data_IF_793473229302
#
_entry.id   IF_793473229302
#
_cell.length_a   1.000
_cell.length_b   1.000
_cell.length_c   1.000
_cell.angle_alpha   90.00
_cell.angle_beta   90.00
_cell.angle_gamma   90.00
#
_symmetry.space_group_name_H-M   'P 1'
#
loop_
_entity.id
_entity.type
_entity.pdbx_description
1 polymer ?
#
# COMPACT_ATOMS: atom_id res chain seq x y z
N UNK A 1 -0.71 -16.31 23.55
CA UNK A 1 -0.91 -15.20 23.87
C UNK A 1 -0.39 -14.34 24.61
N UNK A 2 0.55 -14.16 24.58
CA UNK A 2 1.15 -13.81 25.36
C UNK A 2 0.41 -13.77 26.13
N UNK A 3 0.80 -13.45 27.17
CA UNK A 3 0.16 -13.15 27.82
C UNK A 3 0.05 -13.33 28.45
N UNK A 4 0.08 -13.81 29.31
CA UNK A 4 -0.74 -13.48 30.33
C UNK A 4 -0.26 -12.01 30.47
N UNK A 5 -0.19 -11.94 31.33
CA UNK A 5 -0.67 -11.73 32.03
C UNK A 5 0.35 -10.16 32.00
N UNK A 6 0.33 -10.30 31.89
CA UNK A 6 0.45 -9.58 31.59
C UNK A 6 -0.15 -8.88 30.97
N UNK A 7 -0.13 -8.91 32.17
CA UNK A 7 -0.74 -8.48 31.47
C UNK A 7 -0.80 -8.11 30.53
N UNK A 8 -1.34 -7.92 30.26
CA UNK A 8 -1.85 -7.66 29.40
C UNK A 8 -1.20 -7.10 27.77
N UNK A 9 -0.08 -7.07 28.49
CA UNK A 9 0.55 -6.41 26.96
C UNK A 9 0.52 -7.51 25.72
N UNK A 10 -0.08 -8.73 25.47
CA UNK A 10 -0.42 -9.26 24.93
C UNK A 10 -1.25 -8.76 23.70
N UNK A 11 -2.22 -8.03 24.68
CA UNK A 11 -3.79 -7.25 23.57
C UNK A 11 -3.05 -6.30 22.79
N UNK A 12 -2.00 -5.42 23.65
CA UNK A 12 -1.30 -4.58 22.68
C UNK A 12 -0.87 -4.51 21.29
N UNK A 13 -0.12 -6.06 21.91
CA UNK A 13 0.87 -5.95 20.26
C UNK A 13 -0.72 -6.69 19.57
N UNK A 14 -1.14 -7.38 19.44
CA UNK A 14 -2.81 -7.49 18.39
C UNK A 14 -3.48 -6.42 17.81
N UNK A 15 -3.49 -5.70 19.19
CA UNK A 15 -4.08 -4.26 18.30
C UNK A 15 -2.90 -3.70 17.42
N UNK A 16 -1.99 -3.52 17.62
CA UNK A 16 -0.88 -3.07 16.31
C UNK A 16 -0.63 -3.48 15.55
N UNK A 17 -0.95 -4.83 15.07
CA UNK A 17 -0.99 -5.52 14.17
C UNK A 17 -2.53 -5.22 13.09
N UNK A 18 -3.32 -5.41 14.08
CA UNK A 18 -4.76 -5.14 13.29
C UNK A 18 -4.12 -3.58 12.73
N UNK A 19 -4.19 -2.52 13.35
CA UNK A 19 -3.67 -1.63 12.70
C UNK A 19 -2.52 -1.39 11.55
N UNK A 20 -2.06 -2.15 11.64
CA UNK A 20 -1.30 -2.34 10.74
C UNK A 20 -1.45 -2.81 9.36
N UNK A 21 -2.20 -3.96 9.50
CA UNK A 21 -3.26 -4.44 8.15
C UNK A 21 -4.06 -3.65 7.52
N UNK A 22 -4.94 -3.05 8.27
CA UNK A 22 -5.95 -1.72 7.89
C UNK A 22 -5.20 -0.65 7.51
N UNK A 23 -4.11 -0.30 8.00
CA UNK A 23 -3.59 0.39 7.10
C UNK A 23 -3.05 0.22 5.87
N UNK A 24 -2.26 -0.80 6.14
CA UNK A 24 -1.94 -1.19 4.74
C UNK A 24 -3.03 -1.82 3.37
N UNK A 25 -4.22 -1.86 4.26
CA UNK A 25 -5.50 -2.46 3.33
C UNK A 25 -6.17 -0.70 2.32
N UNK A 26 -5.73 0.38 3.66
CA UNK A 26 -6.22 1.29 3.08
C UNK A 26 -5.20 2.01 2.27
N UNK A 27 -3.90 1.85 2.06
CA UNK A 27 -3.02 2.37 1.30
C UNK A 27 -3.44 1.44 -0.40
N UNK A 28 -3.35 0.28 -0.23
CA UNK A 28 -3.59 -0.33 -1.46
C UNK A 28 -5.34 0.20 -2.54
N UNK A 29 -5.98 0.35 -1.47
CA UNK A 29 -7.25 1.44 -2.15
C UNK A 29 -6.96 2.49 -2.63
N UNK A 30 -6.31 3.93 -1.95
CA UNK A 30 -5.54 4.33 -2.18
C UNK A 30 -4.85 4.84 -3.39
N UNK A 31 -4.20 3.42 -3.22
CA UNK A 31 -3.38 3.62 -5.23
C UNK A 31 -4.38 3.22 -5.47
N UNK A 32 -5.48 1.58 -6.08
CA UNK A 32 -5.71 1.77 -6.98
C UNK A 32 -6.92 2.85 -7.64
N UNK A 33 -7.44 3.62 -6.31
CA UNK A 33 -8.21 4.88 -6.60
C UNK A 33 -7.19 5.77 -7.51
N UNK A 34 -6.41 6.16 -7.75
CA UNK A 34 -4.83 6.85 -8.10
C UNK A 34 -4.97 6.10 -10.04
N UNK A 35 -5.00 4.35 -9.71
CA UNK A 35 -4.65 4.12 -11.02
C UNK A 35 -6.63 4.53 -11.85
N UNK A 36 -7.15 4.72 -10.89
CA UNK A 36 -8.66 4.31 -11.58
C UNK A 36 -9.06 5.46 -12.22
N UNK A 37 -8.04 6.65 -11.79
CA UNK A 37 -8.45 7.88 -13.06
C UNK A 37 -7.17 7.63 -14.11
N UNK A 38 -5.97 7.17 -13.72
CA UNK A 38 -5.51 7.47 -15.37
C UNK A 38 -4.36 6.40 -14.91
N UNK A 39 -3.26 5.88 -16.18
CA UNK A 39 -1.95 5.31 -15.62
C UNK A 39 -1.21 6.28 -15.17
N UNK A 40 -0.54 5.27 -14.03
CA UNK A 40 1.09 5.96 -14.16
C UNK A 40 2.26 5.32 -13.63
N UNK A 41 3.01 5.88 -13.94
CA UNK A 41 4.49 5.17 -13.75
C UNK A 41 4.69 4.95 -11.84
N UNK A 42 5.69 4.60 -11.55
CA UNK A 42 5.85 4.38 -10.16
C UNK A 42 6.09 5.78 -9.73
N UNK A 43 7.14 6.78 -10.03
CA UNK A 43 7.13 7.99 -9.87
C UNK A 43 7.04 9.14 -10.21
N UNK A 44 5.51 8.61 -10.77
CA UNK A 44 4.22 9.75 -11.11
C UNK A 44 2.99 8.87 -9.90
N UNK A 45 3.04 7.88 -9.29
CA UNK A 45 1.92 7.08 -8.31
C UNK A 45 2.44 7.71 -7.04
N UNK A 46 3.74 7.61 -6.96
CA UNK A 46 4.09 8.17 -4.88
C UNK A 46 3.74 9.11 -4.62
N UNK A 47 3.79 10.70 -5.40
CA UNK A 47 3.25 11.70 -4.88
C UNK A 47 1.86 12.06 -4.83
N UNK A 48 0.78 11.40 -5.54
CA UNK A 48 -0.42 11.02 -5.48
C UNK A 48 -0.77 10.25 -4.33
N UNK A 49 -0.28 9.00 -4.38
CA UNK A 49 -1.20 7.80 -3.24
C UNK A 49 0.06 7.96 -1.89
N UNK A 50 0.83 8.79 -2.10
CA UNK A 50 1.61 9.48 -0.47
C UNK A 50 1.63 10.44 -0.17
N UNK A 51 0.50 11.23 -0.48
CA UNK A 51 0.59 12.55 -0.53
C UNK A 51 0.55 12.93 1.04
N UNK A 52 0.32 12.29 2.14
CA UNK A 52 0.47 12.09 3.46
C UNK A 52 1.88 12.29 4.06
N UNK A 53 2.85 11.57 2.90
CA UNK A 53 4.10 11.63 3.29
C UNK A 53 5.04 13.11 2.78
N UNK A 54 6.03 12.92 3.54
CA UNK A 54 6.51 13.86 3.50
C UNK A 54 7.91 14.06 2.15
N UNK A 55 8.29 14.73 1.55
CA UNK A 55 8.91 14.36 0.29
C UNK A 55 9.98 13.88 0.26
N UNK A 56 10.88 14.39 1.67
CA UNK A 56 12.09 13.02 1.79
C UNK A 56 11.89 11.92 1.78
N UNK A 57 10.67 11.64 2.50
CA UNK A 57 10.48 9.52 2.70
C UNK A 57 9.40 9.65 1.22
N UNK A 58 9.79 9.87 0.03
CA UNK A 58 8.88 9.07 -1.09
C UNK A 58 10.15 8.26 -1.56
N UNK A 59 11.43 8.31 -1.53
CA UNK A 59 12.30 7.21 -1.81
C UNK A 59 11.80 6.00 -1.09
N UNK A 60 11.52 6.37 0.35
CA UNK A 60 11.46 4.58 0.93
C UNK A 60 9.81 4.44 0.55
N UNK A 61 9.14 5.29 0.19
CA UNK A 61 7.63 4.66 0.17
C UNK A 61 7.39 4.69 -1.60
N UNK A 62 8.22 4.99 -2.25
CA UNK A 62 8.45 4.20 -3.82
C UNK A 62 8.15 2.37 -3.74
N UNK A 63 9.28 1.86 -2.90
CA UNK A 63 9.82 0.36 -2.35
C UNK A 63 8.28 0.36 -2.26
N UNK A 64 8.04 0.79 -1.12
CA UNK A 64 6.85 0.30 -0.19
C UNK A 64 5.27 -0.24 -1.53
N UNK A 65 5.23 1.27 -2.45
CA UNK A 65 4.43 1.29 -3.02
C UNK A 65 4.71 0.23 -4.08
N UNK A 66 5.96 0.00 -4.85
CA UNK A 66 6.14 -1.30 -5.64
C UNK A 66 5.63 -2.56 -5.38
N UNK A 67 6.04 -2.81 -4.13
CA UNK A 67 5.60 -3.86 -3.23
C UNK A 67 4.45 -4.56 -3.28
N UNK A 68 3.29 -2.73 -2.87
CA UNK A 68 1.94 -3.04 -3.22
C UNK A 68 1.17 -3.21 -4.48
N UNK A 69 1.94 -3.11 -5.63
CA UNK A 69 1.70 -2.90 -6.80
C UNK A 69 2.07 -4.28 -6.93
N UNK A 70 2.93 -4.97 -6.89
CA UNK A 70 3.49 -6.40 -7.08
C UNK A 70 2.10 -7.27 -6.63
N UNK A 71 2.08 -7.05 -5.37
CA UNK A 71 1.09 -7.93 -5.01
C UNK A 71 -0.21 -7.62 -5.66
N UNK A 72 -0.96 -6.64 -5.82
CA UNK A 72 -2.04 -6.38 -6.78
C UNK A 72 -2.49 -6.75 -8.02
N UNK A 73 -0.99 -6.79 -8.59
CA UNK A 73 -0.66 -7.63 -10.20
C UNK A 73 -1.07 -8.88 -9.54
N UNK A 74 -0.30 -9.53 -8.76
CA UNK A 74 -0.55 -11.13 -8.25
C UNK A 74 -1.92 -11.08 -7.91
N UNK A 75 -2.79 -10.32 -7.45
CA UNK A 75 -3.90 -10.56 -7.18
C UNK A 75 -5.31 -10.54 -8.48
N UNK A 76 -4.61 -9.82 -9.31
CA UNK A 76 -5.28 -9.36 -10.63
C UNK A 76 -5.93 -8.51 -10.62
N UNK A 77 -5.82 -7.15 -9.58
CA UNK A 77 -6.54 -6.01 -9.42
C UNK A 77 -5.79 -4.79 -9.91
N UNK A 78 -4.43 -5.02 -10.65
CA UNK A 78 -3.46 -4.21 -11.10
C UNK A 78 -2.68 -4.45 -12.15
N UNK A 79 -2.54 -3.72 -12.89
CA UNK A 79 -1.50 -4.53 -14.26
C UNK A 79 -0.70 -3.03 -14.50
N UNK A 80 0.50 -4.11 -15.20
CA UNK A 80 1.89 -2.90 -15.86
C UNK A 80 1.75 -3.10 -17.21
N UNK A 81 1.77 -1.96 -18.46
CA UNK A 81 2.33 -1.84 -19.56
C UNK A 81 3.38 -2.05 -20.01
N UNK A 82 3.37 -1.99 -21.45
CA UNK A 82 4.64 -1.81 -22.06
C UNK A 82 5.55 -0.77 -21.79
N UNK A 83 4.97 0.50 -21.99
CA UNK A 83 5.27 1.57 -21.17
C UNK A 83 5.27 1.91 -19.80
N UNK A 84 5.12 0.73 -18.80
CA UNK A 84 6.25 1.22 -17.64
C UNK A 84 5.05 1.48 -16.73
N UNK A 85 3.65 1.86 -17.36
CA UNK A 85 2.61 2.27 -16.70
C UNK A 85 1.86 1.50 -16.27
N UNK A 86 1.61 1.70 -14.51
CA UNK A 86 0.62 1.25 -14.07
C UNK A 86 -1.01 1.18 -14.30
N UNK A 87 -1.97 0.03 -14.11
CA UNK A 87 -3.19 1.25 -13.68
C UNK A 87 -3.94 -0.18 -13.47
N UNK A 88 -5.32 0.37 -13.21
CA UNK A 88 -6.40 -0.14 -12.33
C UNK A 88 -6.80 -2.14 -13.19
N UNK A 89 -6.58 -3.06 -13.35
CA UNK A 89 -7.23 -4.00 -13.67
C UNK A 89 -9.22 -3.94 -13.79
N UNK A 90 -9.13 -4.32 -14.96
CA UNK A 90 -10.66 -3.79 -15.08
C UNK A 90 -11.26 -5.10 -15.45
N UNK A 91 -10.77 -6.59 -15.17
CA UNK A 91 -11.39 -7.67 -15.49
C UNK A 91 -12.14 -7.84 -14.08
#
# INVERSE_FOLDING_TARGET
MILPGHGPPIGGAAHRLDFYLQHRAWREEKILGVLAEAPKTLEELVPAAYDDTPVERHAPAARSALAHLLKLRDEGRAEVGPDGRWRRSTS
#
